data_IF_032881350823
#
_entry.id   IF_032881350823
#
_cell.length_a   1.000
_cell.length_b   1.000
_cell.length_c   1.000
_cell.angle_alpha   90.00
_cell.angle_beta   90.00
_cell.angle_gamma   90.00
#
_symmetry.space_group_name_H-M   'P 1'
#
loop_
_entity.id
_entity.type
_entity.pdbx_description
1 polymer ?
#
# COMPACT_ATOMS: atom_id res chain seq x y z
N UNK A 1 -45.09 -41.10 48.73
CA UNK A 1 -44.45 -39.62 47.68
C UNK A 1 -43.37 -39.30 48.12
N UNK A 2 -41.92 -39.86 47.76
CA UNK A 2 -41.22 -39.32 47.12
C UNK A 2 -40.27 -38.57 47.85
N UNK A 3 -38.62 -39.33 48.24
CA UNK A 3 -37.32 -39.27 47.41
C UNK A 3 -36.76 -38.25 48.52
N UNK A 4 -35.60 -38.95 49.17
CA UNK A 4 -34.55 -38.98 48.85
C UNK A 4 -33.37 -37.76 48.14
N UNK A 5 -32.53 -36.94 49.10
CA UNK A 5 -31.16 -36.11 48.94
C UNK A 5 -29.97 -36.89 49.17
N UNK A 6 -29.19 -37.56 48.21
CA UNK A 6 -28.01 -37.76 48.65
C UNK A 6 -27.34 -37.69 46.97
N UNK A 7 -26.50 -36.88 46.70
CA UNK A 7 -25.47 -37.09 45.30
C UNK A 7 -26.09 -35.79 43.94
N UNK A 8 -25.65 -34.39 44.63
CA UNK A 8 -25.69 -33.56 43.30
C UNK A 8 -24.34 -32.62 43.86
N UNK A 9 -22.98 -32.78 44.58
CA UNK A 9 -22.54 -32.22 44.05
C UNK A 9 -20.72 -32.87 43.22
N UNK A 10 -21.03 -33.48 42.71
CA UNK A 10 -20.06 -34.38 42.03
C UNK A 10 -20.05 -34.43 40.73
N UNK A 11 -20.80 -33.25 39.89
CA UNK A 11 -21.05 -33.39 38.31
C UNK A 11 -20.53 -32.10 37.80
N UNK A 12 -20.06 -31.07 38.73
CA UNK A 12 -19.73 -30.10 37.96
C UNK A 12 -18.37 -29.66 37.98
N UNK A 13 -17.07 -30.65 38.33
CA UNK A 13 -15.56 -30.47 38.64
C UNK A 13 -14.87 -31.20 37.49
N UNK A 14 -15.84 -31.77 36.22
CA UNK A 14 -15.56 -32.73 34.97
C UNK A 14 -16.09 -31.85 33.84
N UNK A 15 -16.93 -30.49 33.59
CA UNK A 15 -16.48 -29.94 32.00
C UNK A 15 -15.52 -29.31 32.24
N UNK A 16 -14.74 -28.49 32.48
CA UNK A 16 -13.69 -27.42 32.84
C UNK A 16 -12.46 -27.81 32.47
N UNK A 17 -12.25 -29.58 32.04
CA UNK A 17 -10.40 -29.44 31.92
C UNK A 17 -10.52 -30.11 30.28
N UNK A 18 -11.21 -29.80 29.27
CA UNK A 18 -10.96 -30.19 28.04
C UNK A 18 -11.25 -29.15 26.60
N UNK A 19 -11.52 -27.96 27.44
CA UNK A 19 -11.15 -26.29 26.72
C UNK A 19 -9.61 -26.13 26.50
N UNK A 20 -9.03 -26.01 27.40
CA UNK A 20 -7.64 -25.38 27.20
C UNK A 20 -6.97 -25.39 25.88
N UNK A 21 -6.71 -26.65 26.19
CA UNK A 21 -5.88 -27.43 24.42
C UNK A 21 -6.32 -27.50 23.41
N UNK A 22 -7.87 -27.00 22.76
CA UNK A 22 -8.33 -26.84 21.53
C UNK A 22 -7.76 -24.86 21.65
N UNK A 23 -8.30 -24.03 22.80
CA UNK A 23 -8.04 -22.94 22.47
C UNK A 23 -6.82 -22.59 21.91
N UNK A 24 -5.73 -23.21 22.78
CA UNK A 24 -3.85 -22.86 22.47
C UNK A 24 -3.80 -23.49 21.03
N UNK A 25 -4.55 -24.63 20.63
CA UNK A 25 -4.03 -24.52 19.13
C UNK A 25 -5.12 -23.71 18.11
N UNK A 26 -6.28 -23.53 18.24
CA UNK A 26 -6.72 -22.18 17.71
C UNK A 26 -6.43 -20.95 17.55
N UNK A 27 -5.45 -20.34 18.97
CA UNK A 27 -4.93 -19.08 18.66
C UNK A 27 -3.51 -19.64 17.85
N UNK A 28 -2.87 -20.50 18.00
CA UNK A 28 -1.57 -20.64 17.45
C UNK A 28 -1.87 -20.46 15.65
N UNK A 29 -3.12 -21.17 15.69
CA UNK A 29 -3.67 -21.22 14.65
C UNK A 29 -4.00 -19.82 13.43
N UNK A 30 -4.56 -19.10 14.28
CA UNK A 30 -4.93 -17.36 14.23
C UNK A 30 -3.95 -16.56 14.06
N UNK A 31 -2.91 -16.77 15.13
CA UNK A 31 -1.54 -16.05 14.89
C UNK A 31 -0.92 -16.11 13.48
N UNK A 32 -0.53 -17.65 13.15
CA UNK A 32 0.24 -17.97 12.15
C UNK A 32 -0.90 -17.19 10.69
N UNK A 33 -1.75 -17.35 10.59
CA UNK A 33 -2.81 -16.74 9.45
C UNK A 33 -2.86 -15.28 9.54
N UNK A 34 -2.66 -14.48 10.61
CA UNK A 34 -2.58 -13.37 11.26
C UNK A 34 -1.11 -12.84 10.83
N UNK A 35 0.13 -13.58 10.64
CA UNK A 35 1.79 -13.08 10.66
C UNK A 35 1.42 -13.15 9.26
N UNK A 36 0.97 -14.34 8.46
CA UNK A 36 1.41 -14.80 7.25
C UNK A 36 0.18 -14.35 5.58
N UNK A 37 -0.37 -13.30 6.53
CA UNK A 37 -1.61 -12.89 5.27
C UNK A 37 -0.88 -11.62 4.51
N UNK A 38 -1.41 -11.91 3.58
CA UNK A 38 -1.28 -10.72 1.75
C UNK A 38 -0.62 -10.16 2.32
N UNK A 39 -1.80 -9.15 3.00
CA UNK A 39 -1.25 -7.57 3.24
C UNK A 39 -0.29 -7.00 4.22
N UNK A 40 0.15 -8.23 5.23
CA UNK A 40 1.31 -7.82 5.99
C UNK A 40 2.27 -8.38 4.87
N UNK A 41 2.34 -9.43 4.18
CA UNK A 41 3.29 -9.84 3.40
C UNK A 41 4.03 -8.92 2.27
N UNK A 42 3.20 -7.98 1.78
CA UNK A 42 2.99 -6.94 0.83
C UNK A 42 3.45 -5.51 1.14
N UNK A 43 2.97 -5.33 2.48
CA UNK A 43 3.41 -4.44 3.34
C UNK A 43 4.90 -4.24 3.55
N UNK A 44 5.36 -5.54 4.04
CA UNK A 44 6.96 -5.65 4.63
C UNK A 44 7.82 -5.73 3.40
N UNK A 45 7.34 -6.57 2.23
CA UNK A 45 7.96 -6.38 0.64
C UNK A 45 8.32 -4.85 0.12
N UNK A 46 7.31 -3.62 0.06
CA UNK A 46 7.00 -2.26 -0.27
C UNK A 46 7.81 -1.90 0.69
N UNK A 47 7.88 -1.99 1.74
CA UNK A 47 8.66 -0.99 2.67
C UNK A 47 10.31 -1.22 2.85
N UNK A 48 10.47 -2.40 2.40
CA UNK A 48 12.04 -2.95 2.39
C UNK A 48 12.25 -2.59 0.81
N UNK A 49 11.85 -2.41 -0.29
CA UNK A 49 12.09 -1.93 -1.14
C UNK A 49 12.12 -0.13 -1.63
N UNK A 50 10.97 0.26 -0.51
CA UNK A 50 10.73 1.43 -0.41
C UNK A 50 12.30 2.52 0.35
N UNK A 51 13.12 1.64 0.96
CA UNK A 51 14.27 1.82 2.18
C UNK A 51 15.39 1.25 1.10
N UNK A 52 15.33 0.15 0.07
CA UNK A 52 16.46 0.51 -0.64
C UNK A 52 16.46 1.51 -1.97
N UNK A 53 15.31 1.69 -2.44
CA UNK A 53 15.67 2.63 -3.15
C UNK A 53 15.42 4.06 -2.68
N UNK A 54 15.38 4.61 -1.41
CA UNK A 54 15.98 5.37 -0.67
C UNK A 54 17.27 5.99 -0.28
N UNK A 55 17.71 4.64 -0.17
CA UNK A 55 19.69 4.16 -0.02
C UNK A 55 20.12 4.41 -1.18
N UNK A 56 19.78 3.96 -2.48
CA UNK A 56 20.20 4.00 -3.40
C UNK A 56 20.44 5.49 -4.15
N UNK A 57 19.20 5.97 -3.75
CA UNK A 57 18.99 7.33 -4.81
C UNK A 57 19.62 8.43 -3.91
N UNK A 58 19.98 7.93 -2.35
CA UNK A 58 20.46 9.30 -1.37
C UNK A 58 22.32 8.59 -2.02
N UNK A 59 22.41 7.93 -2.54
CA UNK A 59 23.64 7.27 -2.73
C UNK A 59 24.30 8.26 -4.35
N UNK A 60 23.16 7.77 -5.06
CA UNK A 60 23.29 9.00 -6.46
C UNK A 60 23.19 10.50 -5.82
N UNK A 61 23.20 10.78 -4.55
CA UNK A 61 22.99 12.50 -4.90
C UNK A 61 21.42 13.11 -4.56
N UNK A 62 20.58 12.10 -4.05
CA UNK A 62 19.33 13.04 -4.39
C UNK A 62 18.99 12.88 -2.81
N UNK A 63 18.53 14.40 -2.55
CA UNK A 63 18.35 14.72 -1.15
C UNK A 63 16.67 14.52 -0.67
N UNK A 64 16.81 14.58 0.46
CA UNK A 64 15.19 14.93 1.22
C UNK A 64 14.08 14.06 0.72
N UNK A 65 14.51 12.78 0.12
CA UNK A 65 13.54 11.49 -0.18
C UNK A 65 13.13 11.08 1.50
N UNK A 66 11.11 10.94 1.42
CA UNK A 66 11.02 10.24 2.64
C UNK A 66 10.08 9.54 1.84
N UNK A 67 9.84 8.48 3.76
CA UNK A 67 8.65 7.40 3.11
C UNK A 67 7.50 8.72 3.20
N UNK A 68 6.39 7.85 2.16
CA UNK A 68 5.28 8.26 2.04
C UNK A 68 5.09 9.43 1.04
N UNK A 69 6.55 9.58 -0.05
CA UNK A 69 6.55 9.84 -1.09
C UNK A 69 6.10 10.07 -2.02
N UNK A 70 5.84 8.43 -1.98
CA UNK A 70 5.55 7.85 -3.19
C UNK A 70 3.78 8.01 -3.23
N UNK A 71 3.23 8.20 -2.46
CA UNK A 71 1.67 8.77 -2.52
C UNK A 71 1.74 9.82 -3.68
N UNK A 72 2.85 10.73 -3.99
CA UNK A 72 2.67 11.48 -4.68
C UNK A 72 3.38 11.22 -6.52
N UNK A 73 4.48 10.12 -6.27
CA UNK A 73 5.52 9.54 -7.35
C UNK A 73 4.46 8.50 -7.93
N UNK A 74 3.87 7.53 -7.32
CA UNK A 74 3.09 6.41 -8.33
C UNK A 74 1.77 7.17 -8.72
N UNK A 75 1.68 8.07 -8.80
CA UNK A 75 0.38 8.59 -9.62
C UNK A 75 0.46 10.02 -10.51
N UNK A 76 1.77 10.18 -10.55
CA UNK A 76 2.08 10.92 -11.70
C UNK A 76 2.28 10.60 -13.02
N UNK A 77 1.67 11.46 -13.78
CA UNK A 77 2.18 11.33 -15.14
C UNK A 77 3.26 12.26 -15.66
N UNK A 78 4.13 11.42 -16.32
CA UNK A 78 5.06 12.47 -17.19
C UNK A 78 5.28 12.87 -18.08
N UNK A 79 3.80 12.95 -18.82
CA UNK A 79 3.73 13.52 -19.90
C UNK A 79 2.59 15.33 -19.65
N UNK A 80 1.90 14.58 -19.01
CA UNK A 80 0.26 15.32 -18.94
C UNK A 80 0.23 16.28 -17.69
N UNK A 81 0.74 16.22 -16.41
CA UNK A 81 1.08 16.50 -15.09
C UNK A 81 -0.01 16.11 -14.53
N UNK A 82 -0.01 15.93 -13.26
CA UNK A 82 -1.86 15.61 -12.32
C UNK A 82 -2.15 16.69 -11.46
N UNK A 83 -3.64 17.04 -11.86
CA UNK A 83 -4.26 17.91 -10.70
C UNK A 83 -4.07 17.67 -8.85
N UNK A 84 -3.39 18.19 -8.26
CA UNK A 84 -3.61 17.63 -6.71
C UNK A 84 -4.68 17.35 -6.07
N UNK A 85 -5.86 17.54 -6.26
CA UNK A 85 -6.90 17.06 -6.32
C UNK A 85 -7.18 15.71 -6.61
N UNK A 86 -6.55 15.40 -7.79
CA UNK A 86 -6.85 13.98 -8.07
C UNK A 86 -5.48 13.61 -7.85
N UNK A 87 -4.05 13.76 -7.48
CA UNK A 87 -3.40 12.90 -6.59
C UNK A 87 -4.02 13.14 -4.99
N UNK A 88 -4.63 13.95 -4.64
CA UNK A 88 -5.07 13.32 -3.19
C UNK A 88 -6.70 12.52 -3.09
N UNK A 89 -7.00 12.33 -4.22
CA UNK A 89 -8.28 11.39 -4.24
C UNK A 89 -7.71 10.09 -4.36
N UNK A 90 -6.55 9.89 -5.64
CA UNK A 90 -5.82 8.52 -5.64
C UNK A 90 -5.00 8.05 -4.35
N UNK A 91 -5.08 8.84 -3.40
CA UNK A 91 -4.43 8.81 -2.15
C UNK A 91 -5.13 8.36 -0.88
N UNK A 92 -6.13 8.48 -1.11
CA UNK A 92 -7.47 8.78 -0.16
C UNK A 92 -6.84 10.09 1.01
N UNK A 93 -6.10 10.94 0.63
CA UNK A 93 -5.43 11.73 1.15
C UNK A 93 -6.37 13.21 1.37
N UNK A 94 -6.58 14.03 2.29
CA UNK A 94 -6.93 15.43 1.85
C UNK A 94 -6.26 16.42 0.75
N UNK A 95 -7.12 17.34 0.31
CA UNK A 95 -6.36 18.29 -0.09
C UNK A 95 -5.46 19.17 -0.01
N UNK A 96 -5.50 19.47 1.33
CA UNK A 96 -4.15 19.91 2.21
C UNK A 96 -3.43 18.87 2.69
N UNK A 97 -3.19 17.97 2.83
CA UNK A 97 -2.21 16.78 3.38
C UNK A 97 -1.46 16.81 2.25
N UNK A 98 -1.92 16.52 0.32
CA UNK A 98 -1.84 16.43 -0.89
C UNK A 98 -0.65 17.84 -1.12
N UNK A 99 -1.45 18.93 -0.58
CA UNK A 99 -0.90 19.92 -1.01
C UNK A 99 0.29 20.31 -0.14
N UNK A 100 0.46 19.97 1.16
CA UNK A 100 1.88 19.92 1.69
C UNK A 100 2.77 19.17 1.36
N UNK A 101 2.47 17.63 1.05
CA UNK A 101 3.51 16.75 0.04
C UNK A 101 3.98 17.61 -0.81
N UNK A 102 3.08 18.03 -1.93
CA UNK A 102 3.54 18.32 -3.24
C UNK A 102 4.44 19.80 -2.77
N UNK A 103 4.19 20.70 -1.77
CA UNK A 103 5.32 21.90 -1.00
C UNK A 103 6.46 21.55 -1.00
N UNK A 104 6.44 20.31 0.11
CA UNK A 104 8.03 19.65 0.64
C UNK A 104 8.34 19.11 -0.65
N UNK A 105 7.89 18.12 -1.33
CA UNK A 105 8.99 18.10 -2.85
C UNK A 105 9.17 18.75 -3.49
N UNK A 106 8.42 19.69 -3.70
CA UNK A 106 8.88 21.02 -4.96
C UNK A 106 10.13 21.68 -4.49
N UNK A 107 10.11 21.78 -2.86
CA UNK A 107 11.19 22.66 -2.25
C UNK A 107 12.35 22.17 -2.38
N UNK A 108 12.27 20.29 -2.51
CA UNK A 108 13.51 19.71 -3.04
C UNK A 108 13.96 20.17 -4.57
N UNK A 109 13.19 20.42 -5.28
CA UNK A 109 13.17 20.75 -6.42
C UNK A 109 12.89 19.40 -7.93
N UNK A 110 12.06 18.11 -7.07
CA UNK A 110 11.61 17.29 -7.62
C UNK A 110 10.08 17.18 -8.86
N UNK A 111 9.46 18.15 -8.17
CA UNK A 111 8.08 18.68 -8.72
C UNK A 111 8.06 20.53 -8.89
N UNK A 112 7.25 20.62 -9.85
CA UNK A 112 6.82 21.87 -9.85
C UNK A 112 5.54 22.16 -10.55
N UNK A 113 4.74 23.48 -9.98
CA UNK A 113 3.41 23.31 -10.17
C UNK A 113 3.13 24.20 -11.49
N UNK A 114 2.27 23.93 -12.36
CA UNK A 114 2.20 24.76 -13.73
C UNK A 114 0.34 24.92 -13.71
N UNK A 115 0.55 25.69 -14.29
CA UNK A 115 -0.98 26.43 -14.37
C UNK A 115 -1.79 25.57 -15.24
N UNK A 116 -2.88 24.46 -15.18
CA UNK A 116 -4.25 23.46 -15.66
C UNK A 116 -4.66 24.51 -17.10
N UNK A 117 -4.37 23.68 -18.56
CA UNK A 117 -4.48 24.80 -19.50
C UNK A 117 -5.84 24.70 -19.85
N UNK A 118 -6.98 24.01 -19.00
CA UNK A 118 -8.42 23.48 -19.35
C UNK A 118 -8.84 24.54 -18.21
N UNK A 119 -8.50 24.71 -16.60
CA UNK A 119 -9.05 25.33 -15.92
C UNK A 119 -7.75 26.12 -14.78
N UNK A 120 -7.92 27.55 -15.36
CA UNK A 120 -6.54 28.39 -14.53
C UNK A 120 -6.63 28.74 -13.10
N UNK A 121 -7.71 28.34 -12.79
CA UNK A 121 -8.04 28.13 -11.42
C UNK A 121 -7.10 26.38 -10.99
N UNK A 122 -7.52 25.78 -11.57
CA UNK A 122 -6.44 24.93 -11.02
C UNK A 122 -4.58 24.70 -11.21
N UNK A 123 -4.22 23.58 -10.62
CA UNK A 123 -2.82 23.66 -10.59
C UNK A 123 -2.51 22.15 -10.91
N UNK A 124 -1.74 21.91 -12.20
CA UNK A 124 -1.12 20.69 -12.22
C UNK A 124 0.63 20.28 -11.82
N UNK A 125 0.57 18.79 -11.13
CA UNK A 125 1.95 19.15 -10.98
C UNK A 125 2.86 18.12 -11.22
N UNK A 126 3.95 18.64 -12.47
CA UNK A 126 4.84 18.13 -13.54
C UNK A 126 6.11 17.55 -12.67
N UNK A 127 6.91 16.50 -13.25
CA UNK A 127 8.54 16.90 -12.78
C UNK A 127 9.36 17.17 -13.26
N UNK A 128 10.02 17.90 -12.32
CA UNK A 128 11.37 18.53 -12.98
C UNK A 128 11.78 17.83 -13.95
N UNK A 129 13.15 18.51 -14.33
CA UNK A 129 14.10 17.73 -14.94
C UNK A 129 15.00 16.79 -14.01
N UNK A 130 15.21 17.48 -12.52
CA UNK A 130 15.76 16.48 -11.29
C UNK A 130 15.18 15.55 -11.17
N UNK A 131 13.45 16.14 -11.13
CA UNK A 131 12.72 14.73 -10.89
C UNK A 131 12.64 13.73 -11.34
N UNK A 132 12.78 14.09 -13.12
CA UNK A 132 12.51 12.78 -14.28
C UNK A 132 14.01 12.49 -13.69
N UNK A 133 15.00 12.39 -13.43
CA UNK A 133 16.41 12.31 -13.42
C UNK A 133 16.35 11.07 -11.95
N UNK A 134 15.66 11.45 -11.21
CA UNK A 134 15.46 10.97 -9.80
C UNK A 134 14.35 9.47 -10.07
N UNK A 135 13.43 9.53 -11.14
CA UNK A 135 12.83 8.33 -11.48
C UNK A 135 13.67 7.49 -12.19
N UNK A 136 14.24 7.97 -13.28
CA UNK A 136 15.00 7.25 -14.00
C UNK A 136 16.12 6.22 -12.98
N UNK A 137 16.68 7.60 -12.22
CA UNK A 137 17.85 6.36 -11.07
C UNK A 137 16.72 5.28 -10.09
N UNK A 138 15.57 5.77 -10.00
CA UNK A 138 15.33 4.88 -9.13
C UNK A 138 14.65 3.68 -10.39
N UNK A 139 13.81 3.38 -11.25
CA UNK A 139 14.07 2.61 -12.27
C UNK A 139 14.90 1.75 -12.50
N UNK A 140 16.17 2.04 -12.11
CA UNK A 140 17.58 1.19 -12.48
C UNK A 140 17.80 0.45 -10.66
N UNK A 141 17.44 1.38 -9.90
CA UNK A 141 17.36 0.78 -8.94
C UNK A 141 16.72 0.03 -8.21
N UNK A 142 15.27 0.06 -9.47
CA UNK A 142 14.04 -1.32 -8.69
C UNK A 142 14.88 -2.13 -8.87
N UNK A 143 15.65 -2.56 -10.29
CA UNK A 143 15.99 -3.71 -10.74
C UNK A 143 16.90 -4.54 -9.77
N UNK A 144 17.84 -3.86 -9.76
CA UNK A 144 18.74 -4.50 -8.67
C UNK A 144 18.55 -4.94 -7.39
N UNK A 145 17.42 -4.14 -6.45
CA UNK A 145 16.56 -4.90 -5.71
C UNK A 145 16.14 -5.71 -6.19
N UNK A 146 15.36 -5.85 -7.18
CA UNK A 146 14.76 -7.65 -7.44
C UNK A 146 15.47 -8.37 -7.72
N UNK A 147 16.54 -8.38 -8.29
CA UNK A 147 17.72 -9.41 -8.28
C UNK A 147 18.03 -9.67 -6.80
N UNK A 148 18.42 -8.81 -6.09
CA UNK A 148 18.23 -9.49 -4.76
C UNK A 148 17.11 -9.78 -4.11
N UNK A 149 16.66 -9.76 -4.53
CA UNK A 149 14.82 -10.59 -3.86
C UNK A 149 15.40 -12.15 -5.07
N UNK A 150 15.67 -12.26 -6.21
CA UNK A 150 15.79 -13.13 -6.79
C UNK A 150 17.30 -14.14 -6.55
N UNK A 151 18.21 -13.50 -5.70
CA UNK A 151 19.08 -14.15 -5.04
C UNK A 151 18.86 -14.99 -3.80
N UNK A 152 17.31 -14.26 -2.54
CA UNK A 152 17.24 -15.13 -1.84
C UNK A 152 16.14 -16.03 -2.06
N UNK A 153 14.96 -16.16 -3.24
CA UNK A 153 13.81 -17.09 -3.46
C UNK A 153 14.51 -17.73 -5.09
N UNK A 154 15.23 -17.38 -5.66
CA UNK A 154 15.00 -17.55 -6.70
C UNK A 154 14.24 -16.81 -8.08
N UNK A 155 14.86 -16.85 -9.38
CA UNK A 155 14.73 -15.71 -10.12
C UNK A 155 12.91 -15.76 -10.71
N UNK A 156 12.85 -17.53 -10.89
CA UNK A 156 11.72 -18.07 -11.54
C UNK A 156 10.58 -18.07 -10.31
N UNK A 157 10.67 -17.19 -8.79
CA UNK A 157 9.53 -17.30 -8.50
C UNK A 157 9.18 -15.81 -8.16
N UNK A 158 10.40 -14.88 -8.42
CA UNK A 158 10.10 -13.51 -8.17
C UNK A 158 9.41 -12.73 -9.45
N UNK A 159 9.92 -13.14 -10.78
CA UNK A 159 8.79 -13.45 -11.95
C UNK A 159 7.37 -13.83 -11.87
N UNK A 160 7.18 -14.89 -10.57
CA UNK A 160 5.95 -15.03 -10.76
C UNK A 160 5.30 -14.24 -9.77
N UNK A 161 6.18 -13.75 -8.95
CA UNK A 161 5.04 -12.86 -7.70
C UNK A 161 5.19 -11.54 -8.59
N UNK A 162 5.72 -11.25 -9.32
CA UNK A 162 5.87 -9.41 -10.18
C UNK A 162 4.62 -10.12 -11.03
N UNK A 163 4.22 -10.98 -11.70
CA UNK A 163 3.33 -11.11 -13.35
C UNK A 163 2.19 -10.84 -11.74
N UNK A 164 1.91 -12.26 -11.28
CA UNK A 164 0.62 -12.57 -9.80
C UNK A 164 0.21 -10.91 -9.49
N UNK A 165 0.86 -10.20 -8.61
CA UNK A 165 0.85 -9.01 -7.95
C UNK A 165 0.07 -7.98 -9.29
N UNK A 166 0.81 -7.94 -10.38
CA UNK A 166 1.01 -6.84 -11.60
C UNK A 166 -0.58 -7.28 -11.76
N UNK A 167 -1.10 -8.40 -12.06
CA UNK A 167 -2.32 -9.04 -12.56
C UNK A 167 -3.56 -8.71 -11.60
N UNK A 168 -3.43 -9.05 -10.27
CA UNK A 168 -4.14 -8.38 -9.40
C UNK A 168 -4.78 -7.05 -9.24
N UNK A 169 -3.29 -6.06 -9.28
CA UNK A 169 -3.28 -5.02 -9.51
C UNK A 169 -4.07 -4.14 -9.95
N UNK A 170 -4.17 -4.23 -11.64
CA UNK A 170 -4.55 -4.12 -12.48
C UNK A 170 -5.93 -3.96 -12.66
N UNK A 171 -6.36 -5.89 -12.05
CA UNK A 171 -7.75 -6.01 -11.63
C UNK A 171 -8.72 -5.22 -10.63
N UNK A 172 -7.91 -4.59 -9.11
CA UNK A 172 -8.37 -3.97 -8.36
C UNK A 172 -8.51 -2.68 -9.11
N UNK A 173 -7.40 -1.87 -9.74
CA UNK A 173 -7.77 -0.20 -10.64
C UNK A 173 -8.61 -0.36 -11.43
N UNK A 174 -9.08 -1.44 -12.08
CA UNK A 174 -10.46 -1.56 -12.97
C UNK A 174 -11.58 -1.59 -12.41
N UNK A 175 -12.04 -2.72 -11.14
CA UNK A 175 -12.68 -2.51 -10.38
C UNK A 175 -13.40 -1.59 -9.53
N UNK A 176 -12.21 -0.42 -9.09
CA UNK A 176 -12.55 0.73 -8.24
C UNK A 176 -12.83 1.82 -9.43
N UNK A 177 -12.42 2.06 -10.81
CA UNK A 177 -13.04 2.60 -11.58
C UNK A 177 -14.48 1.97 -11.86
N UNK A 178 -15.06 1.40 -12.39
CA UNK A 178 -16.46 0.55 -12.51
C UNK A 178 -17.39 1.36 -10.92
N UNK A 179 -16.95 0.78 -9.94
CA UNK A 179 -17.55 1.15 -8.40
C UNK A 179 -18.07 2.93 -8.65
N UNK A 180 -16.38 3.93 -8.69
CA UNK A 180 -16.93 5.21 -8.89
C UNK A 180 -17.97 5.67 -9.97
N UNK A 181 -17.94 4.99 -11.27
CA UNK A 181 -18.92 5.15 -12.28
C UNK A 181 -20.44 4.70 -11.90
N UNK A 182 -20.80 3.61 -10.99
CA UNK A 182 -21.85 2.88 -10.10
C UNK A 182 -22.28 3.98 -9.24
N UNK A 183 -21.87 4.34 -8.65
CA UNK A 183 -21.91 5.53 -7.76
C UNK A 183 -22.37 6.80 -8.57
N UNK A 184 -21.74 7.09 -8.86
CA UNK A 184 -22.16 8.34 -9.74
C UNK A 184 -23.37 8.21 -10.64
N UNK A 185 -24.03 7.24 -11.22
CA UNK A 185 -25.12 6.83 -11.23
C UNK A 185 -26.38 6.76 -10.93
N UNK A 186 -26.20 6.18 -9.67
CA UNK A 186 -26.73 6.03 -8.48
C UNK A 186 -27.20 7.73 -7.98
N UNK A 187 -25.98 8.54 -7.85
CA UNK A 187 -26.28 9.46 -7.32
C UNK A 187 -26.98 10.83 -8.25
N UNK A 188 -27.24 10.23 -9.51
CA UNK A 188 -27.43 11.11 -10.80
C UNK A 188 -28.89 10.95 -10.49
N UNK A 189 -29.92 9.67 -10.13
CA UNK A 189 -30.92 9.29 -10.15
C UNK A 189 -32.11 9.38 -8.94
N UNK A 190 -31.26 10.00 -8.01
CA UNK A 190 -32.00 10.85 -6.90
C UNK A 190 -32.39 12.09 -7.17
#
# INVERSE_FOLDING_TARGET
MTHKKSGSIVALEKSESNSQGDDAGLIKKREKRYRSNLGRNLHTITRDLQRELMAKNAESGYEGLKLGWDALFLHMSFMLGVRVVDLAEANELSKQAMSQLVNEIEGYGYVERRPDPVDGRAKRVFFTEKGMSLINNSIAAISEVEEGYSELIGEEKVNQLKSICNELAVKLIHRDVERKKQQEEKTKKQ
#
